data_IF_860873482877
#
_entry.id   IF_860873482877
#
_cell.length_a   1.000
_cell.length_b   1.000
_cell.length_c   1.000
_cell.angle_alpha   90.00
_cell.angle_beta   90.00
_cell.angle_gamma   90.00
#
_symmetry.space_group_name_H-M   'P 1'
#
loop_
_entity.id
_entity.type
_entity.pdbx_description
1 polymer ?
#
# COMPACT_ATOMS: atom_id res chain seq x y z
N UNK A 1 -16.61 13.42 0.06
CA UNK A 1 -16.05 12.06 0.73
C UNK A 1 -15.98 11.07 -0.53
N UNK A 2 -15.17 10.84 -0.02
CA UNK A 2 -14.64 9.74 -1.51
C UNK A 2 -15.38 8.16 -1.10
N UNK A 3 -15.82 7.80 -2.02
CA UNK A 3 -16.57 6.76 -2.03
C UNK A 3 -16.04 5.19 -1.33
N UNK A 4 -15.11 5.40 -1.63
CA UNK A 4 -13.86 4.17 -0.79
C UNK A 4 -13.63 4.02 0.36
N UNK A 5 -13.93 5.11 1.19
CA UNK A 5 -14.50 5.46 2.57
C UNK A 5 -15.33 4.34 3.39
N UNK A 6 -16.50 4.89 2.45
CA UNK A 6 -17.86 4.45 3.18
C UNK A 6 -17.85 2.44 3.00
N UNK A 7 -17.28 2.31 1.97
CA UNK A 7 -16.98 0.80 1.77
C UNK A 7 -16.24 0.03 2.68
N UNK A 8 -14.83 1.19 3.23
CA UNK A 8 -14.07 0.31 4.90
C UNK A 8 -14.73 0.54 5.67
N UNK A 9 -15.71 1.66 6.18
CA UNK A 9 -16.50 1.63 7.34
C UNK A 9 -17.65 0.63 7.52
N UNK A 10 -18.35 0.10 6.19
CA UNK A 10 -19.26 -0.91 7.00
C UNK A 10 -19.18 -2.09 6.62
N UNK A 11 -18.90 -3.03 7.78
CA UNK A 11 -18.72 -4.37 7.64
C UNK A 11 -19.03 -5.43 6.93
N UNK A 12 -19.90 -5.43 6.19
CA UNK A 12 -20.76 -6.03 5.04
C UNK A 12 -19.91 -6.03 3.86
N UNK A 13 -19.93 -4.43 3.38
CA UNK A 13 -19.65 -4.23 2.19
C UNK A 13 -18.01 -4.58 2.35
N UNK A 14 -17.43 -4.30 3.13
CA UNK A 14 -15.71 -4.62 3.35
C UNK A 14 -15.66 -5.98 3.12
N UNK A 15 -15.98 -7.10 3.06
CA UNK A 15 -16.19 -8.34 3.38
C UNK A 15 -16.99 -8.81 1.65
N UNK A 16 -17.72 -8.20 1.37
CA UNK A 16 -18.20 -8.91 -0.04
C UNK A 16 -17.34 -7.97 -1.24
N UNK A 17 -17.46 -6.63 -1.16
CA UNK A 17 -16.83 -5.92 -2.35
C UNK A 17 -15.51 -6.51 -2.25
N UNK A 18 -14.17 -7.06 -2.12
CA UNK A 18 -13.12 -7.56 -2.43
C UNK A 18 -13.70 -8.78 -3.39
N UNK A 19 -14.73 -9.47 -2.85
CA UNK A 19 -14.55 -11.06 -3.62
C UNK A 19 -15.70 -10.65 -4.54
N UNK A 20 -16.40 -9.70 -5.24
CA UNK A 20 -16.85 -9.61 -6.04
C UNK A 20 -15.97 -8.94 -7.14
N UNK A 21 -15.51 -7.94 -6.77
CA UNK A 21 -14.39 -7.67 -7.49
C UNK A 21 -13.30 -8.23 -7.77
N UNK A 22 -12.67 -9.47 -6.92
CA UNK A 22 -11.92 -10.85 -7.41
C UNK A 22 -12.57 -11.30 -8.40
N UNK A 23 -13.75 -11.57 -8.30
CA UNK A 23 -14.49 -12.38 -9.31
C UNK A 23 -14.49 -11.66 -10.65
N UNK A 24 -14.83 -10.97 -10.70
CA UNK A 24 -15.03 -9.74 -12.03
C UNK A 24 -13.60 -9.60 -13.01
N UNK A 25 -12.32 -9.35 -11.70
CA UNK A 25 -11.54 -9.58 -12.86
C UNK A 25 -10.49 -10.68 -13.26
N UNK A 26 -11.24 -11.85 -12.75
CA UNK A 26 -10.43 -13.19 -12.80
C UNK A 26 -11.75 -13.50 -14.67
N UNK A 27 -12.72 -13.08 -14.75
CA UNK A 27 -13.42 -13.22 -15.67
C UNK A 27 -12.73 -12.24 -16.94
N UNK A 28 -11.94 -11.28 -16.74
CA UNK A 28 -11.08 -10.13 -17.64
C UNK A 28 -10.28 -10.42 -17.87
N UNK A 29 -9.47 -11.77 -16.68
CA UNK A 29 -8.17 -12.07 -17.07
C UNK A 29 -7.47 -10.70 -16.34
N UNK A 30 -7.80 -9.53 -15.74
CA UNK A 30 -6.98 -8.63 -15.59
C UNK A 30 -6.76 -8.78 -13.47
N UNK A 31 -5.07 -8.87 -13.50
CA UNK A 31 -5.14 -8.94 -12.38
C UNK A 31 -4.00 -8.07 -11.59
N UNK A 32 -3.80 -7.15 -12.81
CA UNK A 32 -2.57 -6.26 -12.28
C UNK A 32 -2.91 -4.58 -12.60
N UNK A 33 -2.70 -3.56 -11.95
CA UNK A 33 -3.53 -2.60 -11.99
C UNK A 33 -2.22 -1.18 -11.46
N UNK A 34 -1.86 -0.43 -12.01
CA UNK A 34 -1.04 0.48 -11.67
C UNK A 34 -2.29 1.45 -10.91
N UNK A 35 -1.47 2.17 -9.70
CA UNK A 35 -2.15 2.79 -8.65
C UNK A 35 -1.15 3.59 -8.07
N UNK A 36 -1.23 4.74 -7.75
CA UNK A 36 -0.81 5.92 -6.99
C UNK A 36 -1.05 5.79 -6.02
N UNK A 37 -0.21 5.17 -4.75
CA UNK A 37 -0.55 5.57 -3.22
C UNK A 37 0.49 6.27 -2.61
N UNK A 38 -0.15 7.10 -1.58
CA UNK A 38 1.39 8.44 -0.77
C UNK A 38 2.45 8.62 -1.74
N UNK A 39 1.74 9.24 -3.36
CA UNK A 39 2.58 9.45 -4.22
C UNK A 39 3.80 8.76 -5.21
N UNK A 40 3.51 7.62 -4.02
CA UNK A 40 4.29 6.50 -5.20
C UNK A 40 3.35 5.53 -6.08
N UNK A 41 3.48 5.51 -7.51
CA UNK A 41 3.47 4.26 -8.09
C UNK A 41 3.53 3.23 -8.27
N UNK A 42 2.77 2.19 -8.17
CA UNK A 42 3.00 0.47 -7.59
C UNK A 42 1.96 -0.21 -8.94
N UNK A 43 2.48 -0.68 -9.54
CA UNK A 43 1.52 -2.06 -10.46
C UNK A 43 1.25 -3.07 -9.41
N UNK A 44 -0.08 -3.24 -8.79
CA UNK A 44 -0.50 -3.82 -7.35
C UNK A 44 -1.03 -5.02 -8.33
N UNK A 45 -1.22 -6.02 -7.88
CA UNK A 45 -1.52 -7.44 -8.10
C UNK A 45 -2.82 -7.63 -6.96
N UNK A 46 -4.14 -7.30 -7.43
CA UNK A 46 -5.17 -7.41 -6.90
C UNK A 46 -5.22 -8.84 -6.06
N UNK A 47 -5.24 -9.83 -6.54
CA UNK A 47 -4.92 -11.68 -6.01
C UNK A 47 -4.29 -11.32 -4.78
N UNK A 48 -3.09 -10.70 -4.14
CA UNK A 48 -2.86 -10.30 -2.82
C UNK A 48 -3.59 -9.21 -2.25
N UNK A 49 -3.71 -9.59 -0.97
CA UNK A 49 -4.72 -9.15 0.16
C UNK A 49 -4.30 -7.61 0.37
N UNK A 50 -3.04 -7.40 0.54
CA UNK A 50 -2.17 -6.20 0.79
C UNK A 50 -2.50 -5.33 -0.58
N UNK A 51 -2.25 -5.48 -1.42
CA UNK A 51 -2.10 -4.77 -3.03
C UNK A 51 -3.83 -4.32 -3.18
N UNK A 52 -4.68 -5.34 -2.87
CA UNK A 52 -5.94 -5.77 -3.15
C UNK A 52 -6.59 -4.20 -2.02
N UNK A 53 -6.33 -4.25 -0.87
CA UNK A 53 -6.62 -3.37 0.12
C UNK A 53 -6.40 -1.60 -0.36
N UNK A 54 -4.99 -1.67 -1.17
CA UNK A 54 -4.39 -0.09 -1.66
C UNK A 54 -5.47 -0.14 -2.39
N UNK A 55 -5.58 -0.79 -3.64
CA UNK A 55 -6.33 -0.78 -4.73
C UNK A 55 -7.91 -0.13 -4.53
N UNK A 56 -8.34 -1.46 -3.63
CA UNK A 56 -10.04 -0.86 -3.25
C UNK A 56 -10.66 0.30 -2.33
N UNK A 57 -9.74 -0.03 -1.41
CA UNK A 57 -9.64 1.52 0.08
C UNK A 57 -8.76 2.17 -0.03
N UNK A 58 -7.89 2.62 -0.86
CA UNK A 58 -6.80 3.63 -0.91
C UNK A 58 -5.87 3.69 0.76
N UNK A 59 -5.56 2.33 1.92
CA UNK A 59 -5.25 2.01 2.85
C UNK A 59 -4.41 0.87 3.14
N UNK A 60 -3.39 0.99 3.35
CA UNK A 60 -2.61 0.40 3.83
C UNK A 60 -1.87 1.02 5.72
N UNK A 61 -2.05 0.40 6.44
CA UNK A 61 -1.07 0.63 7.63
C UNK A 61 -0.86 1.87 8.04
N UNK A 62 -2.14 3.26 7.71
CA UNK A 62 -1.91 4.53 7.73
C UNK A 62 -0.94 4.82 9.21
N UNK A 63 -1.15 4.30 9.99
CA UNK A 63 -0.29 4.76 11.29
C UNK A 63 1.08 4.55 11.68
N UNK A 64 1.25 3.49 10.66
CA UNK A 64 2.37 2.81 10.95
C UNK A 64 3.89 4.19 9.95
N UNK A 65 2.74 4.19 9.13
CA UNK A 65 3.34 5.05 7.69
C UNK A 65 3.59 6.54 8.32
N UNK A 66 2.46 7.21 9.54
CA UNK A 66 2.40 8.33 9.88
C UNK A 66 3.69 8.76 11.15
N UNK A 67 3.51 7.19 11.72
CA UNK A 67 4.77 7.44 12.90
C UNK A 67 6.03 7.42 11.96
N UNK A 68 6.94 6.66 11.03
CA UNK A 68 7.67 6.49 10.27
C UNK A 68 7.90 7.84 9.70
N UNK A 69 6.60 8.47 8.98
CA UNK A 69 7.03 9.82 8.64
C UNK A 69 7.21 11.18 9.90
N UNK A 70 7.01 10.73 11.03
CA UNK A 70 7.49 11.74 11.98
C UNK A 70 9.27 11.67 12.20
N UNK A 71 9.35 10.18 12.59
CA UNK A 71 10.57 9.97 12.92
C UNK A 71 11.28 10.32 12.06
N UNK A 72 11.45 10.25 10.95
CA UNK A 72 12.50 10.94 9.62
C UNK A 72 12.38 12.19 9.56
N UNK A 73 10.98 12.81 9.82
CA UNK A 73 11.58 14.44 10.28
C UNK A 73 12.24 14.36 11.16
N UNK A 74 11.99 14.05 12.36
CA UNK A 74 12.38 14.55 13.85
C UNK A 74 13.98 14.01 13.85
N UNK A 75 14.90 13.48 12.61
CA UNK A 75 15.87 12.32 13.23
C UNK A 75 16.62 12.70 11.84
N UNK A 76 17.80 12.70 11.70
CA UNK A 76 18.81 12.41 10.69
C UNK A 76 19.14 10.84 10.45
N UNK A 77 17.87 10.44 9.30
CA UNK A 77 18.25 8.57 9.19
C UNK A 77 18.62 8.03 7.92
N UNK A 78 20.04 7.86 7.90
CA UNK A 78 21.11 8.06 6.62
C UNK A 78 20.31 6.29 6.40
N UNK A 79 20.18 5.40 7.01
CA UNK A 79 20.18 3.94 6.37
C UNK A 79 18.38 3.45 7.16
N UNK A 80 17.70 2.69 6.19
CA UNK A 80 16.68 2.40 6.58
C UNK A 80 16.56 0.84 5.85
N UNK A 81 16.30 -0.16 6.77
CA UNK A 81 16.28 -1.48 6.29
C UNK A 81 14.72 -1.75 6.87
N UNK A 82 14.07 -2.48 5.97
CA UNK A 82 12.90 -3.30 4.99
C UNK A 82 13.10 -4.66 4.90
N UNK A 83 12.56 -5.45 6.42
CA UNK A 83 13.23 -6.72 6.59
C UNK A 83 11.45 -7.37 6.43
N UNK A 84 11.26 -8.18 5.26
CA UNK A 84 10.14 -9.00 5.10
C UNK A 84 8.99 -7.38 3.93
N UNK A 85 10.02 -7.23 3.20
CA UNK A 85 9.50 -5.89 2.23
C UNK A 85 8.49 -5.89 1.48
N UNK A 86 7.96 -7.35 1.27
CA UNK A 86 7.04 -8.10 0.37
C UNK A 86 7.28 -7.09 -0.97
N UNK A 87 6.04 -6.24 -1.16
CA UNK A 87 6.01 -5.42 -2.88
C UNK A 87 6.63 -4.17 -2.59
N UNK A 88 7.45 -4.37 -1.22
CA UNK A 88 8.08 -2.90 -1.25
C UNK A 88 6.98 -1.63 -0.82
N UNK A 89 6.29 -1.62 -0.22
CA UNK A 89 5.29 -0.12 0.20
C UNK A 89 6.24 0.64 0.90
N UNK A 90 7.02 0.02 2.02
CA UNK A 90 7.78 0.92 3.27
C UNK A 90 8.85 1.35 2.14
N UNK A 91 9.30 0.79 1.63
CA UNK A 91 10.56 1.13 1.29
C UNK A 91 10.73 2.23 -0.21
N UNK A 92 9.68 1.97 -0.76
CA UNK A 92 9.63 3.22 -1.82
C UNK A 92 8.96 4.39 -1.56
N UNK A 93 7.88 4.40 -0.35
CA UNK A 93 7.10 5.87 0.33
C UNK A 93 8.57 6.11 1.15
N UNK A 94 9.48 5.92 1.26
CA UNK A 94 10.20 6.63 2.36
C UNK A 94 11.18 7.04 1.62
N UNK A 95 11.97 6.31 0.27
CA UNK A 95 12.78 6.48 -0.90
C UNK A 95 12.18 7.89 -1.60
N UNK A 96 10.87 7.77 -1.59
CA UNK A 96 10.35 9.15 -2.15
C UNK A 96 10.32 10.07 -1.15
N UNK A 97 9.88 10.01 -0.27
CA UNK A 97 9.66 10.91 1.25
C UNK A 97 11.21 11.38 1.42
N UNK A 98 11.86 10.59 1.82
CA UNK A 98 13.66 11.17 2.14
C UNK A 98 14.51 10.46 1.26
N UNK A 99 14.79 11.34 0.06
CA UNK A 99 15.67 10.76 -0.83
C UNK A 99 17.12 10.36 -0.73
N UNK A 100 17.34 11.07 0.96
CA UNK A 100 18.87 11.62 1.34
C UNK A 100 18.94 10.14 2.17
N UNK A 101 17.67 9.56 2.45
CA UNK A 101 18.30 8.43 2.77
C UNK A 101 18.69 6.79 2.30
N UNK A 102 19.50 6.05 2.65
CA UNK A 102 19.80 4.83 1.93
C UNK A 102 18.69 3.83 2.38
N UNK A 103 17.87 3.19 1.31
CA UNK A 103 16.97 2.25 1.75
C UNK A 103 17.63 1.00 1.19
N UNK A 104 17.41 -0.23 1.55
CA UNK A 104 17.91 -1.55 1.42
C UNK A 104 16.50 -2.16 2.43
N UNK A 105 16.03 -3.47 0.98
CA UNK A 105 14.85 -3.92 1.40
C UNK A 105 15.28 -5.44 1.49
N UNK A 106 14.31 -6.37 2.08
CA UNK A 106 15.12 -7.69 2.33
C UNK A 106 13.64 -8.42 1.79
N UNK A 107 13.83 -9.31 1.15
CA UNK A 107 12.52 -10.22 0.90
C UNK A 107 13.19 -11.79 0.77
N UNK A 108 12.65 -12.69 1.43
CA UNK A 108 12.90 -14.26 0.99
C UNK A 108 12.72 -14.92 -0.12
#
# INVERSE_FOLDING_TARGET
MKLRSIFRTIPILKRIYPSLFLKVTRLFNKNFFLYKFKNVYFNLDVRDPIDRSIFLFDFYEDEQIKCLHKIFKENKINFFFDVGANSGIYSLIISKLFPKTSVLSFEP
#
